data_IF_739303165132
#
_entry.id   IF_739303165132
#
_cell.length_a   1.000
_cell.length_b   1.000
_cell.length_c   1.000
_cell.angle_alpha   90.00
_cell.angle_beta   90.00
_cell.angle_gamma   90.00
#
_symmetry.space_group_name_H-M   'P 1'
#
loop_
_entity.id
_entity.type
_entity.pdbx_description
1 polymer ?
#
# COMPACT_ATOMS: atom_id res chain seq x y z
N UNK A 1 34.14 -6.47 -31.55
CA UNK A 1 35.43 -5.87 -31.60
C UNK A 1 35.48 -5.49 -29.80
N UNK A 2 36.40 -5.81 -29.58
CA UNK A 2 37.02 -5.97 -27.61
C UNK A 2 38.06 -4.39 -27.37
N UNK A 3 38.14 -4.23 -26.51
CA UNK A 3 37.75 -4.58 -25.23
C UNK A 3 38.08 -3.64 -23.62
N UNK A 4 37.88 -4.09 -22.89
CA UNK A 4 37.99 -3.39 -21.09
C UNK A 4 40.18 -2.72 -21.25
N UNK A 5 40.20 -2.00 -19.96
CA UNK A 5 41.20 -2.10 -19.43
C UNK A 5 40.61 -1.40 -17.60
N UNK A 6 41.03 -2.10 -16.95
CA UNK A 6 41.83 -2.62 -15.94
C UNK A 6 42.80 -2.13 -15.22
N UNK A 7 42.98 -2.09 -13.87
CA UNK A 7 43.75 -2.11 -12.87
C UNK A 7 43.59 -1.39 -11.39
N UNK A 8 44.06 -1.81 -10.45
CA UNK A 8 44.38 -2.97 -9.39
C UNK A 8 44.45 -3.33 -8.24
N UNK A 9 44.19 -4.26 -7.77
CA UNK A 9 44.09 -4.76 -6.30
C UNK A 9 44.95 -5.36 -6.00
N UNK A 10 45.99 -4.56 -4.77
CA UNK A 10 46.86 -5.91 -4.03
C UNK A 10 46.16 -6.23 -2.76
N UNK A 11 46.60 -7.82 -2.65
CA UNK A 11 46.25 -8.60 -1.39
C UNK A 11 47.18 -8.62 -0.46
N UNK A 12 46.60 -8.54 1.16
CA UNK A 12 47.27 -8.87 1.90
C UNK A 12 46.16 -9.62 3.04
N UNK A 13 46.28 -10.56 3.23
CA UNK A 13 45.57 -11.87 4.14
C UNK A 13 45.55 -11.41 5.65
N UNK A 14 44.36 -11.88 6.20
CA UNK A 14 44.90 -11.55 7.72
C UNK A 14 43.59 -11.93 8.28
N UNK A 15 43.55 -13.50 8.76
CA UNK A 15 42.32 -14.21 8.86
C UNK A 15 42.28 -13.60 10.60
N UNK A 16 40.99 -13.20 11.30
CA UNK A 16 41.12 -13.16 12.47
C UNK A 16 40.31 -14.42 13.05
N UNK A 17 39.94 -15.22 13.98
CA UNK A 17 39.26 -15.96 14.65
C UNK A 17 38.51 -15.12 15.67
N UNK A 18 37.34 -15.69 15.88
CA UNK A 18 36.49 -14.83 16.90
C UNK A 18 37.18 -15.47 18.36
N UNK A 19 37.14 -14.54 19.48
CA UNK A 19 36.33 -14.51 20.95
C UNK A 19 36.15 -13.48 21.46
N UNK A 20 35.12 -13.72 22.54
CA UNK A 20 34.56 -12.72 23.44
C UNK A 20 35.21 -12.00 24.74
N UNK A 21 34.87 -11.08 25.04
CA UNK A 21 34.51 -10.56 26.30
C UNK A 21 36.16 -9.78 26.91
N UNK A 22 36.47 -8.33 26.96
CA UNK A 22 36.36 -7.89 28.74
C UNK A 22 36.53 -7.01 28.81
N UNK A 23 36.07 -5.98 29.54
CA UNK A 23 35.60 -4.55 29.94
C UNK A 23 37.34 -4.02 30.30
N UNK A 24 37.44 -2.91 30.12
CA UNK A 24 38.26 -1.55 31.25
C UNK A 24 38.76 -0.73 30.51
N UNK A 25 38.85 0.71 31.03
CA UNK A 25 39.32 1.79 31.28
C UNK A 25 40.65 2.10 31.89
N UNK A 26 41.95 2.32 31.14
CA UNK A 26 42.86 3.10 31.53
C UNK A 26 43.12 4.19 31.04
N UNK A 27 43.41 5.65 31.66
CA UNK A 27 43.73 6.58 31.28
C UNK A 27 45.66 6.62 31.39
N UNK A 28 46.39 7.03 30.42
CA UNK A 28 47.42 7.66 29.96
C UNK A 28 47.83 9.07 29.73
N UNK A 29 48.65 9.54 30.63
CA UNK A 29 49.05 10.81 30.58
C UNK A 29 50.18 11.66 29.42
N UNK A 30 50.63 12.29 29.19
CA UNK A 30 51.18 12.83 28.40
C UNK A 30 51.75 14.58 29.05
N UNK A 31 53.49 14.06 29.03
CA UNK A 31 53.99 15.15 29.61
C UNK A 31 54.11 16.50 28.79
N UNK A 32 54.51 17.78 28.89
CA UNK A 32 54.77 19.26 28.28
C UNK A 32 56.52 18.88 28.94
N UNK A 33 57.12 20.10 27.15
CA UNK A 33 57.19 21.24 27.80
C UNK A 33 57.30 22.40 26.94
N UNK A 34 56.76 22.81 26.98
CA UNK A 34 56.82 24.62 26.84
C UNK A 34 57.35 24.77 25.65
N UNK A 35 56.71 25.63 24.46
CA UNK A 35 56.72 26.87 23.94
C UNK A 35 55.98 27.84 23.97
N UNK A 36 56.11 29.11 24.29
CA UNK A 36 55.45 30.30 23.96
C UNK A 36 54.93 30.70 22.95
N UNK A 37 53.68 30.79 22.19
CA UNK A 37 53.67 31.15 21.13
C UNK A 37 51.41 31.79 21.03
N UNK A 38 51.87 33.36 21.41
CA UNK A 38 50.62 33.88 21.92
C UNK A 38 49.36 33.47 20.78
N UNK A 39 48.66 32.78 20.64
CA UNK A 39 47.58 32.57 19.41
C UNK A 39 46.52 32.63 20.18
N UNK A 40 45.88 34.10 19.85
CA UNK A 40 44.41 34.17 20.50
C UNK A 40 43.47 32.96 19.84
N UNK A 41 43.22 31.97 20.26
CA UNK A 41 42.25 31.36 20.39
C UNK A 41 40.43 32.07 20.54
N UNK A 42 39.99 32.66 19.67
CA UNK A 42 38.34 32.58 19.18
C UNK A 42 37.79 31.30 19.18
N UNK A 43 37.44 30.60 20.31
CA UNK A 43 36.72 29.34 20.39
C UNK A 43 35.85 29.38 18.80
N UNK A 44 36.68 28.63 18.04
CA UNK A 44 35.20 28.17 17.25
C UNK A 44 34.86 27.01 17.88
N UNK A 45 32.97 27.58 18.04
CA UNK A 45 32.55 27.05 18.63
C UNK A 45 31.62 25.70 17.25
N UNK A 46 32.23 25.06 17.50
CA UNK A 46 31.62 23.74 16.45
C UNK A 46 30.21 23.41 16.67
N UNK A 47 29.37 23.92 15.59
CA UNK A 47 28.08 23.11 15.79
C UNK A 47 28.03 22.19 15.97
N UNK A 48 28.95 21.14 15.76
CA UNK A 48 28.65 19.53 16.13
C UNK A 48 28.10 18.88 17.36
N UNK A 49 28.05 19.80 18.51
CA UNK A 49 27.87 19.24 19.69
C UNK A 49 26.08 19.29 20.18
N UNK A 50 25.24 19.99 19.23
CA UNK A 50 23.48 19.77 18.83
C UNK A 50 23.22 18.29 18.38
N UNK A 51 23.70 17.51 18.90
CA UNK A 51 22.81 16.11 18.52
C UNK A 51 21.78 15.95 19.66
N UNK A 52 20.78 17.04 20.05
CA UNK A 52 19.46 16.93 20.33
C UNK A 52 19.35 15.44 20.66
N UNK A 53 18.88 14.79 21.81
CA UNK A 53 18.58 13.42 21.95
C UNK A 53 17.63 13.13 21.66
N UNK A 54 16.68 11.83 20.86
CA UNK A 54 15.75 11.50 20.65
C UNK A 54 14.34 11.94 21.94
N UNK A 55 13.38 11.98 21.20
CA UNK A 55 12.13 12.88 22.30
C UNK A 55 12.22 12.20 23.88
N UNK A 56 12.78 12.93 24.67
CA UNK A 56 12.87 12.49 25.93
C UNK A 56 11.27 12.30 26.42
N UNK A 57 10.17 12.65 26.03
CA UNK A 57 9.24 12.18 26.43
C UNK A 57 8.13 10.85 25.16
N UNK A 58 9.11 10.13 24.70
CA UNK A 58 7.99 9.05 24.17
C UNK A 58 7.15 8.71 24.90
N UNK A 59 6.44 8.82 26.48
CA UNK A 59 5.98 8.11 27.13
C UNK A 59 4.62 9.27 27.17
N UNK A 60 4.95 10.29 25.98
CA UNK A 60 3.85 11.34 26.43
C UNK A 60 2.23 10.50 24.78
N UNK A 61 3.25 9.39 23.59
CA UNK A 61 2.24 8.86 23.01
C UNK A 61 1.38 8.20 24.07
N UNK A 62 1.03 7.82 25.39
CA UNK A 62 0.65 6.59 25.79
C UNK A 62 -0.50 7.08 26.67
N UNK A 63 -0.46 8.79 26.80
CA UNK A 63 -2.07 9.15 26.49
C UNK A 63 -2.96 9.43 25.67
N UNK A 64 -2.84 9.43 24.46
CA UNK A 64 -3.38 8.95 23.26
C UNK A 64 -5.01 7.94 23.49
N UNK A 65 -5.69 8.12 23.08
CA UNK A 65 -6.39 6.61 23.42
C UNK A 65 -6.32 5.50 22.59
N UNK A 66 -6.07 4.43 23.97
CA UNK A 66 -5.80 2.98 23.58
C UNK A 66 -6.69 2.40 23.18
N UNK A 67 -7.13 1.28 22.30
CA UNK A 67 -8.08 0.43 22.00
C UNK A 67 -9.18 0.58 23.47
N UNK A 68 -10.09 1.00 23.69
CA UNK A 68 -10.96 1.47 24.68
C UNK A 68 -12.36 -0.24 24.68
N UNK A 69 -12.63 -0.73 25.57
CA UNK A 69 -14.04 -1.52 25.38
C UNK A 69 -15.01 -0.45 25.91
N UNK A 70 -14.88 0.69 25.81
CA UNK A 70 -16.29 1.86 25.88
C UNK A 70 -17.29 1.59 24.74
N UNK A 71 -17.76 1.34 24.79
CA UNK A 71 -19.40 1.40 23.48
C UNK A 71 -20.40 2.22 24.10
N UNK A 72 -21.16 2.20 23.34
CA UNK A 72 -22.16 3.29 23.23
C UNK A 72 -22.99 3.04 24.38
N UNK A 73 -23.32 4.27 25.03
CA UNK A 73 -23.79 4.16 26.70
C UNK A 73 -24.70 2.90 26.88
N UNK A 74 -26.39 2.40 25.50
CA UNK A 74 -26.76 1.56 25.62
C UNK A 74 -26.67 0.09 25.43
N UNK A 75 -25.69 0.05 24.65
CA UNK A 75 -24.40 -1.31 24.54
C UNK A 75 -23.82 -1.93 25.79
N UNK A 76 -23.17 -1.00 26.42
CA UNK A 76 -22.73 -1.12 28.18
C UNK A 76 -23.71 -1.59 28.89
N UNK A 77 -24.84 -1.08 28.69
CA UNK A 77 -26.04 -0.99 29.70
C UNK A 77 -26.87 -2.51 29.47
N UNK A 78 -26.83 -2.57 28.06
CA UNK A 78 -27.44 -4.27 27.86
C UNK A 78 -26.40 -5.15 28.07
N UNK A 79 -25.15 -5.33 28.16
CA UNK A 79 -23.91 -5.87 28.44
C UNK A 79 -23.61 -5.79 29.76
N UNK A 80 -24.00 -5.26 30.76
CA UNK A 80 -23.57 -4.65 32.24
C UNK A 80 -23.38 -6.25 33.13
N UNK A 81 -24.17 -6.93 32.55
CA UNK A 81 -24.34 -8.14 34.01
C UNK A 81 -23.50 -9.53 33.09
N UNK A 82 -22.60 -8.96 32.10
CA UNK A 82 -21.75 -10.13 31.62
C UNK A 82 -20.25 -10.16 31.82
N UNK A 83 -19.40 -10.99 32.07
CA UNK A 83 -18.29 -11.26 32.48
C UNK A 83 -17.29 -10.49 31.63
N UNK A 84 -16.49 -9.55 31.65
CA UNK A 84 -15.48 -8.65 31.08
C UNK A 84 -15.27 -9.73 29.53
N UNK A 85 -14.81 -10.83 30.09
CA UNK A 85 -14.62 -12.23 28.43
C UNK A 85 -15.51 -11.78 27.54
N UNK A 86 -16.28 -12.36 27.93
CA UNK A 86 -18.07 -12.10 27.27
C UNK A 86 -18.34 -11.32 26.59
N UNK A 87 -18.21 -10.17 27.07
CA UNK A 87 -18.55 -9.27 27.35
C UNK A 87 -18.07 -8.65 25.65
N UNK A 88 -16.44 -8.41 25.90
CA UNK A 88 -15.54 -8.00 25.03
C UNK A 88 -15.58 -9.36 23.52
N UNK A 89 -16.08 -10.68 23.63
CA UNK A 89 -16.15 -11.47 22.69
C UNK A 89 -17.83 -11.05 21.91
N UNK A 90 -18.79 -10.82 22.77
CA UNK A 90 -20.01 -10.26 22.41
C UNK A 90 -19.55 -8.80 21.65
N UNK A 91 -19.33 -7.84 21.64
CA UNK A 91 -18.65 -6.76 21.59
C UNK A 91 -17.91 -6.54 19.71
N UNK A 92 -17.00 -7.74 20.28
CA UNK A 92 -16.01 -7.86 18.92
C UNK A 92 -17.20 -8.73 18.04
N UNK A 93 -18.12 -9.55 18.35
CA UNK A 93 -18.63 -10.43 17.56
C UNK A 93 -20.31 -9.70 16.69
N UNK A 94 -20.34 -8.19 16.97
CA UNK A 94 -21.70 -7.71 16.82
C UNK A 94 -20.54 -6.49 16.10
N UNK A 95 -19.89 -5.83 15.84
CA UNK A 95 -18.58 -4.94 15.36
C UNK A 95 -18.38 -5.97 13.89
N UNK A 96 -18.00 -7.44 14.06
CA UNK A 96 -17.64 -7.73 13.07
C UNK A 96 -19.09 -7.96 12.06
N UNK A 97 -20.15 -8.41 12.48
CA UNK A 97 -21.14 -8.66 11.73
C UNK A 97 -21.82 -6.90 10.88
N UNK A 98 -21.14 -5.93 11.79
CA UNK A 98 -21.59 -4.86 11.25
C UNK A 98 -20.42 -4.43 10.01
N UNK A 99 -19.23 -5.06 10.09
CA UNK A 99 -18.17 -4.18 9.25
C UNK A 99 -18.92 -5.04 8.40
N UNK A 100 -18.79 -6.38 8.14
CA UNK A 100 -19.41 -7.14 6.93
C UNK A 100 -20.26 -7.07 6.34
N UNK A 101 -21.13 -6.40 6.63
CA UNK A 101 -22.34 -5.93 6.35
C UNK A 101 -22.47 -4.65 5.82
N UNK A 102 -21.32 -3.79 6.35
CA UNK A 102 -21.23 -2.16 5.71
C UNK A 102 -20.53 -2.66 4.29
N UNK A 103 -19.43 -3.34 5.01
CA UNK A 103 -18.30 -3.55 3.16
C UNK A 103 -19.17 -4.19 2.17
N UNK A 104 -20.18 -5.26 2.56
CA UNK A 104 -21.11 -5.75 1.35
C UNK A 104 -22.11 -4.68 0.68
N UNK A 105 -22.57 -3.88 1.64
CA UNK A 105 -23.50 -2.66 1.39
C UNK A 105 -22.63 -1.46 0.24
N UNK A 106 -21.54 -1.45 0.85
CA UNK A 106 -20.37 -0.23 -0.07
C UNK A 106 -19.92 -0.84 -1.36
N UNK A 107 -20.04 -2.29 -2.07
CA UNK A 107 -19.47 -3.26 -2.73
C UNK A 107 -21.25 -3.23 -3.73
N UNK A 108 -22.06 -3.86 -2.94
CA UNK A 108 -23.44 -2.98 -3.79
C UNK A 108 -23.70 -1.90 -4.63
N UNK A 109 -23.46 -0.58 -3.68
CA UNK A 109 -22.99 0.72 -4.46
C UNK A 109 -22.04 0.84 -5.66
N UNK A 110 -21.29 0.17 -5.41
CA UNK A 110 -20.42 -0.08 -7.22
C UNK A 110 -19.28 0.60 -6.63
N UNK A 111 -17.96 0.41 -7.70
CA UNK A 111 -16.95 1.17 -8.06
C UNK A 111 -16.24 2.53 -6.82
N UNK A 112 -17.21 3.28 -7.40
CA UNK A 112 -17.27 4.64 -7.04
C UNK A 112 -17.13 4.54 -5.20
N UNK A 113 -18.35 4.31 -4.45
CA UNK A 113 -18.33 4.08 -3.25
C UNK A 113 -17.25 3.38 -2.52
N UNK A 114 -16.68 2.14 -3.37
CA UNK A 114 -15.49 1.71 -2.68
C UNK A 114 -14.06 2.96 -2.58
N UNK A 115 -14.20 3.38 -4.08
CA UNK A 115 -13.29 4.37 -3.63
C UNK A 115 -13.42 5.55 -2.40
N UNK A 116 -15.11 6.38 -2.41
CA UNK A 116 -14.96 6.86 -1.42
C UNK A 116 -14.36 6.12 -0.13
N UNK A 117 -15.09 5.40 -0.19
CA UNK A 117 -14.72 4.16 1.47
C UNK A 117 -13.09 4.36 1.54
N UNK A 118 -12.52 4.26 0.51
CA UNK A 118 -10.80 4.07 0.34
C UNK A 118 -10.31 5.39 0.98
N UNK A 119 -10.49 6.62 0.74
CA UNK A 119 -10.17 7.59 0.85
C UNK A 119 -10.86 8.15 2.06
N UNK A 120 -11.97 7.63 2.71
CA UNK A 120 -11.97 7.53 3.96
C UNK A 120 -11.44 7.08 5.10
N UNK A 121 -10.65 5.93 4.56
CA UNK A 121 -9.55 5.10 5.25
C UNK A 121 -8.57 5.42 5.47
N UNK A 122 -8.14 6.18 4.45
CA UNK A 122 -6.64 6.72 4.03
C UNK A 122 -6.47 8.02 4.59
N UNK A 123 -7.84 8.86 4.97
CA UNK A 123 -7.66 10.16 5.78
C UNK A 123 -7.98 10.03 6.81
N UNK A 124 -8.60 8.93 7.35
CA UNK A 124 -8.17 8.17 9.15
C UNK A 124 -6.92 7.89 9.10
N UNK A 125 -6.48 6.71 8.52
CA UNK A 125 -5.15 6.14 8.78
C UNK A 125 -4.04 7.62 8.82
N UNK A 126 -3.93 8.15 8.13
CA UNK A 126 -2.89 9.24 8.20
C UNK A 126 -3.51 10.37 9.14
N UNK A 127 -4.84 10.81 9.69
CA UNK A 127 -4.98 11.35 10.89
C UNK A 127 -4.45 10.81 12.03
N UNK A 128 -4.44 9.32 12.40
CA UNK A 128 -4.01 8.71 13.43
C UNK A 128 -2.72 8.45 13.60
N UNK A 129 -1.37 8.25 12.57
CA UNK A 129 0.12 8.42 12.55
C UNK A 129 0.40 9.99 12.38
N UNK A 130 0.22 10.91 12.35
CA UNK A 130 0.21 12.14 12.22
C UNK A 130 0.29 12.91 13.71
N UNK A 131 -1.13 12.23 14.26
CA UNK A 131 -1.40 12.89 15.39
C UNK A 131 -0.49 11.80 16.65
N UNK A 132 -0.10 10.71 16.71
CA UNK A 132 1.15 10.47 17.04
C UNK A 132 2.37 11.41 17.18
N UNK A 133 2.92 12.00 16.07
CA UNK A 133 3.95 12.28 15.73
C UNK A 133 3.35 13.68 16.48
N UNK A 134 1.99 14.10 16.26
CA UNK A 134 1.87 15.62 16.99
C UNK A 134 2.13 15.65 18.74
N UNK A 135 1.60 14.61 19.20
CA UNK A 135 1.80 14.18 20.94
C UNK A 135 3.29 14.01 21.32
N UNK A 136 4.01 13.10 20.61
CA UNK A 136 5.38 12.98 20.40
C UNK A 136 6.18 14.59 20.75
N UNK A 137 5.66 15.32 20.10
CA UNK A 137 6.38 16.73 19.81
C UNK A 137 5.34 17.87 20.40
N UNK A 138 4.49 17.76 21.53
CA UNK A 138 3.44 18.93 21.42
C UNK A 138 4.22 19.62 22.51
N UNK A 139 4.99 19.24 23.55
CA UNK A 139 5.82 20.28 24.12
C UNK A 139 6.52 21.55 23.80
N UNK A 140 6.97 21.06 22.48
CA UNK A 140 7.49 21.85 21.84
C UNK A 140 6.91 23.60 20.98
N UNK A 141 5.45 23.34 21.10
CA UNK A 141 3.93 24.34 21.12
C UNK A 141 4.43 24.88 19.10
N UNK A 142 4.75 24.08 18.16
CA UNK A 142 4.69 24.13 16.97
C UNK A 142 3.63 24.95 16.37
N UNK A 143 4.28 26.18 15.70
CA UNK A 143 3.32 26.83 14.95
C UNK A 143 2.77 25.73 13.80
N UNK A 144 1.45 26.24 13.15
CA UNK A 144 0.91 25.85 11.99
C UNK A 144 1.13 24.05 10.86
N UNK A 145 1.52 22.97 12.18
CA UNK A 145 2.47 21.78 11.99
C UNK A 145 0.81 21.32 11.28
N UNK A 146 -0.19 21.03 11.98
CA UNK A 146 -1.26 20.50 11.82
C UNK A 146 -2.01 20.59 10.71
N UNK A 147 -2.27 22.19 9.95
CA UNK A 147 -2.51 22.64 9.08
C UNK A 147 -1.81 22.37 8.37
N UNK A 148 -0.62 22.15 8.14
CA UNK A 148 0.36 22.09 6.78
C UNK A 148 0.86 20.47 6.69
N UNK A 149 0.30 19.73 7.71
CA UNK A 149 0.31 18.19 7.23
C UNK A 149 -1.20 18.04 6.28
N UNK A 150 -1.93 18.75 6.96
CA UNK A 150 -3.55 18.44 6.41
C UNK A 150 -3.11 19.11 4.52
N UNK A 151 -2.85 20.12 4.93
CA UNK A 151 -2.50 20.81 2.93
C UNK A 151 -1.67 19.74 2.61
N UNK A 152 -0.27 19.22 3.15
CA UNK A 152 0.33 18.00 2.17
C UNK A 152 -0.80 17.20 1.65
N UNK A 153 -1.48 16.23 2.79
CA UNK A 153 -2.22 15.47 2.20
C UNK A 153 -3.56 15.61 1.17
N UNK A 154 -4.02 17.23 1.35
CA UNK A 154 -4.64 17.50 0.06
C UNK A 154 -4.46 17.60 -1.44
N UNK A 155 -2.76 18.03 -1.31
CA UNK A 155 -2.25 17.87 -2.04
C UNK A 155 -1.63 16.98 -2.92
N UNK A 156 -1.61 16.19 -2.31
CA UNK A 156 -0.83 14.51 -2.56
C UNK A 156 -1.90 14.15 -3.53
N UNK A 157 -3.10 14.04 -2.59
CA UNK A 157 -4.58 13.81 -2.90
C UNK A 157 -4.92 13.95 -4.26
N UNK A 158 -5.04 15.48 -4.71
CA UNK A 158 -4.93 16.32 -5.93
C UNK A 158 -4.02 15.72 -6.95
N UNK A 159 -3.50 15.65 -6.79
CA UNK A 159 -2.11 14.57 -7.47
C UNK A 159 -2.48 13.63 -8.03
N UNK A 160 -2.21 12.61 -7.16
CA UNK A 160 -2.54 11.04 -7.25
C UNK A 160 -3.93 10.69 -7.89
N UNK A 161 -5.13 11.17 -6.90
CA UNK A 161 -6.11 10.79 -7.23
C UNK A 161 -6.75 11.37 -8.59
N UNK A 162 -6.11 12.90 -9.16
CA UNK A 162 -6.59 13.78 -9.93
C UNK A 162 -6.21 13.45 -11.37
N UNK A 163 -5.02 12.55 -11.93
CA UNK A 163 -4.23 11.31 -12.78
C UNK A 163 -5.21 10.52 -12.77
N UNK A 164 -5.52 9.66 -11.72
CA UNK A 164 -6.57 8.12 -11.75
C UNK A 164 -7.87 9.10 -12.35
N UNK A 165 -8.66 10.24 -11.90
CA UNK A 165 -9.39 10.33 -12.49
C UNK A 165 -9.62 11.00 -14.15
N UNK A 166 -8.39 11.71 -14.40
CA UNK A 166 -8.41 11.82 -15.74
C UNK A 166 -7.83 10.42 -16.45
N UNK A 167 -7.08 9.62 -16.29
CA UNK A 167 -6.77 8.76 -16.91
C UNK A 167 -8.03 7.47 -17.37
N UNK A 168 -9.11 7.74 -15.79
CA UNK A 168 -10.33 7.22 -16.65
C UNK A 168 -11.50 7.51 -17.05
N UNK A 169 -11.33 8.68 -16.20
CA UNK A 169 -12.82 9.96 -16.98
C UNK A 169 -12.63 11.05 -17.71
N UNK A 170 -11.25 11.46 -18.48
CA UNK A 170 -11.41 12.29 -19.14
C UNK A 170 -12.19 12.58 -19.98
N UNK A 171 -12.76 12.22 -20.85
CA UNK A 171 -13.99 12.15 -21.61
C UNK A 171 -14.58 13.23 -20.86
N UNK A 172 -15.36 12.63 -20.11
CA UNK A 172 -16.16 12.94 -18.88
C UNK A 172 -15.93 14.11 -18.65
N UNK A 173 -14.45 14.67 -17.88
CA UNK A 173 -13.84 15.83 -17.80
C UNK A 173 -14.30 16.87 -18.43
N UNK A 174 -13.80 16.46 -19.35
CA UNK A 174 -12.89 17.75 -20.78
C UNK A 174 -14.40 18.35 -21.15
N UNK A 175 -15.85 17.58 -20.74
CA UNK A 175 -16.84 18.57 -21.86
C UNK A 175 -17.19 19.57 -20.57
N UNK A 176 -16.87 19.91 -19.72
CA UNK A 176 -17.48 20.90 -18.68
C UNK A 176 -15.94 21.47 -18.84
N UNK A 177 -16.26 23.29 -19.47
CA UNK A 177 -15.42 24.58 -19.56
C UNK A 177 -13.98 24.39 -18.03
N UNK A 178 -14.40 24.78 -17.35
CA UNK A 178 -14.34 24.76 -16.05
C UNK A 178 -13.51 23.45 -15.52
N UNK A 179 -13.68 22.46 -15.25
CA UNK A 179 -13.32 21.10 -15.47
C UNK A 179 -12.11 20.99 -16.58
N UNK A 180 -12.71 21.30 -17.36
CA UNK A 180 -11.09 20.99 -18.40
C UNK A 180 -9.94 21.77 -17.87
N UNK A 181 -9.62 22.84 -17.23
CA UNK A 181 -8.85 23.70 -17.26
C UNK A 181 -8.15 23.12 -16.27
N UNK A 182 -8.78 22.26 -15.19
CA UNK A 182 -8.27 21.20 -13.92
C UNK A 182 -6.88 20.69 -14.46
N UNK A 183 -8.34 19.62 -15.71
CA UNK A 183 -7.40 18.32 -16.42
C UNK A 183 -5.69 18.80 -17.23
N UNK A 184 -6.64 19.63 -18.21
CA UNK A 184 -5.02 20.00 -19.14
C UNK A 184 -4.19 20.82 -18.03
N UNK A 185 -3.98 21.48 -17.02
CA UNK A 185 -3.20 22.10 -16.15
C UNK A 185 -2.67 21.14 -15.03
N UNK A 186 -3.53 19.64 -14.59
CA UNK A 186 -3.31 19.21 -13.47
C UNK A 186 -1.78 18.80 -12.74
N UNK A 187 -0.61 18.46 -13.75
CA UNK A 187 0.54 18.31 -13.05
C UNK A 187 0.94 19.69 -12.73
N UNK A 188 0.77 20.66 -13.65
CA UNK A 188 1.33 22.26 -13.29
C UNK A 188 0.84 22.57 -12.02
N UNK A 189 -0.49 22.70 -12.01
CA UNK A 189 -1.25 23.09 -11.01
C UNK A 189 -0.81 21.90 -9.04
N UNK A 190 -0.57 20.88 -9.53
CA UNK A 190 -0.46 19.90 -8.51
C UNK A 190 1.63 20.30 -8.18
N UNK A 191 2.23 20.69 -8.88
CA UNK A 191 3.76 20.79 -8.66
C UNK A 191 3.06 22.37 -7.78
N UNK A 192 2.75 23.40 -8.33
CA UNK A 192 2.38 24.51 -7.99
C UNK A 192 1.69 24.61 -6.57
N UNK A 193 1.25 24.20 -6.36
CA UNK A 193 0.15 23.74 -4.97
C UNK A 193 1.42 23.22 -3.28
N UNK A 194 1.94 21.87 -4.48
CA UNK A 194 3.76 21.48 -3.70
C UNK A 194 4.52 22.37 -3.31
N UNK A 195 5.14 23.10 -3.67
CA UNK A 195 5.64 24.59 -3.97
C UNK A 195 4.87 25.17 -2.63
N UNK A 196 3.81 25.90 -3.24
CA UNK A 196 3.55 26.44 -2.16
C UNK A 196 3.13 26.02 -0.92
N UNK A 197 3.04 25.05 -0.74
CA UNK A 197 3.34 23.97 1.01
C UNK A 197 4.82 24.56 1.17
N UNK A 198 5.27 23.79 0.76
CA UNK A 198 6.39 23.99 0.74
C UNK A 198 7.61 25.37 1.48
N UNK A 199 7.22 26.33 0.42
CA UNK A 199 7.63 27.92 1.02
C UNK A 199 6.83 27.77 2.21
N UNK A 200 5.00 27.73 2.19
CA UNK A 200 4.65 28.11 3.58
C UNK A 200 5.36 27.43 4.72
N UNK A 201 5.76 26.29 4.80
CA UNK A 201 6.63 25.59 5.39
C UNK A 201 7.91 25.81 5.99
N UNK A 202 8.62 26.51 4.77
CA UNK A 202 9.86 27.27 5.06
C UNK A 202 9.95 28.62 5.92
N UNK A 203 8.88 29.47 5.24
CA UNK A 203 8.22 30.73 6.11
C UNK A 203 7.90 30.77 7.38
N UNK A 204 7.45 29.13 8.27
CA UNK A 204 7.20 28.44 9.21
C UNK A 204 8.28 28.13 9.90
N UNK A 205 9.72 28.13 10.24
CA UNK A 205 10.64 27.70 10.51
C UNK A 205 10.88 28.90 11.74
N UNK A 206 11.12 28.33 12.97
CA UNK A 206 11.11 29.21 14.16
C UNK A 206 12.64 28.90 14.45
N UNK A 207 13.38 30.02 15.06
CA UNK A 207 14.81 29.41 15.47
C UNK A 207 14.47 28.67 16.89
N UNK A 208 15.64 27.74 17.02
CA UNK A 208 15.65 26.72 18.54
C UNK A 208 14.96 25.52 17.90
N UNK A 209 14.05 25.30 17.08
CA UNK A 209 13.43 24.25 16.52
C UNK A 209 13.46 23.37 15.51
N UNK A 210 14.53 23.79 14.85
CA UNK A 210 14.82 23.47 13.07
C UNK A 210 14.74 21.76 12.82
N UNK A 211 15.48 21.16 14.30
CA UNK A 211 15.66 19.48 13.66
C UNK A 211 14.29 18.91 14.30
N UNK A 212 13.40 19.31 15.12
CA UNK A 212 11.53 18.79 15.28
C UNK A 212 10.94 18.96 13.98
N UNK A 213 10.93 20.58 13.64
CA UNK A 213 10.37 20.79 12.26
C UNK A 213 10.63 19.74 11.33
N UNK A 214 11.65 19.80 10.90
CA UNK A 214 12.23 18.69 9.28
C UNK A 214 12.03 17.41 9.91
N UNK A 215 11.92 17.01 11.39
CA UNK A 215 11.72 15.52 11.81
C UNK A 215 10.21 15.41 11.41
N UNK A 216 9.29 16.13 11.71
CA UNK A 216 7.59 16.19 11.86
C UNK A 216 7.26 16.79 9.98
N UNK A 217 8.17 17.39 9.20
CA UNK A 217 8.22 17.69 7.93
C UNK A 217 8.34 15.96 7.64
N UNK A 218 9.27 15.61 7.74
CA UNK A 218 9.75 14.29 7.13
C UNK A 218 8.47 13.26 7.26
N UNK A 219 8.76 13.20 8.92
CA UNK A 219 7.21 12.19 8.86
C UNK A 219 6.51 12.63 8.76
N UNK A 220 4.95 13.57 8.03
CA UNK A 220 4.53 14.26 6.79
C UNK A 220 4.75 13.61 5.51
N UNK A 221 5.68 13.10 4.91
CA UNK A 221 5.94 12.84 3.64
C UNK A 221 6.22 11.61 3.74
N UNK A 222 6.79 10.49 5.02
CA UNK A 222 6.83 9.08 4.92
C UNK A 222 5.52 9.03 4.92
N UNK A 223 4.46 9.41 5.83
CA UNK A 223 3.06 8.90 5.69
C UNK A 223 2.56 8.92 4.44
N UNK A 224 2.50 10.64 4.14
CA UNK A 224 2.18 10.59 2.45
C UNK A 224 2.11 9.51 1.61
N UNK A 225 3.69 9.57 1.95
CA UNK A 225 4.34 8.05 0.68
C UNK A 225 3.53 6.87 1.10
N UNK A 226 3.46 6.36 2.46
CA UNK A 226 2.77 5.06 2.53
C UNK A 226 1.45 5.34 2.85
N UNK A 227 0.72 6.03 3.27
CA UNK A 227 -0.76 6.24 3.10
C UNK A 227 -1.34 6.62 2.04
N UNK A 228 -0.89 7.64 1.30
CA UNK A 228 -1.60 8.17 -0.18
C UNK A 228 -1.53 7.31 -1.39
N UNK A 229 -0.05 6.97 -1.91
CA UNK A 229 0.33 5.65 -2.44
C UNK A 229 -0.43 4.31 -2.56
N UNK A 230 -0.83 3.69 -1.79
CA UNK A 230 -1.53 2.82 -1.19
C UNK A 230 -2.92 2.83 -1.60
N UNK A 231 -3.81 3.92 -0.91
CA UNK A 231 -4.52 4.38 -1.44
C UNK A 231 -4.71 4.49 -2.97
N UNK A 232 -4.02 5.09 -3.84
CA UNK A 232 -4.02 5.48 -5.31
C UNK A 232 -3.68 4.10 -5.90
N UNK A 233 -2.73 3.31 -5.57
CA UNK A 233 -2.58 2.49 -6.05
C UNK A 233 -4.30 0.99 -5.81
N UNK A 234 -4.69 1.02 -4.50
CA UNK A 234 -6.00 0.48 -4.05
C UNK A 234 -7.06 1.09 -5.23
N UNK A 235 -7.25 2.60 -5.53
CA UNK A 235 -8.06 2.64 -6.51
C UNK A 235 -8.18 2.34 -8.23
N UNK A 236 -6.47 2.42 -8.18
CA UNK A 236 -6.55 1.68 -9.73
C UNK A 236 -6.77 0.27 -10.15
N UNK A 237 -6.54 -0.31 -9.04
CA UNK A 237 -7.08 -1.98 -8.90
C UNK A 237 -8.54 -2.08 -8.82
N UNK A 238 -9.17 -0.92 -7.97
CA UNK A 238 -10.37 -1.27 -8.44
C UNK A 238 -10.90 -0.61 -9.77
N UNK A 239 -10.52 0.20 -10.39
CA UNK A 239 -11.05 0.48 -11.94
C UNK A 239 -10.99 -0.44 -12.86
N UNK A 240 -10.04 -1.23 -12.55
CA UNK A 240 -10.12 -2.20 -13.64
C UNK A 240 -10.27 -3.66 -12.99
N UNK A 241 -10.90 -3.19 -12.09
CA UNK A 241 -12.07 -4.86 -11.88
C UNK A 241 -12.16 -4.42 -10.30
N UNK A 242 -12.81 -4.96 -9.45
CA UNK A 242 -13.51 -5.24 -8.05
C UNK A 242 -12.96 -6.67 -7.53
N UNK A 243 -12.66 -7.84 -8.38
CA UNK A 243 -11.85 -8.96 -8.05
C UNK A 243 -10.53 -8.38 -7.51
N UNK A 244 -10.00 -7.30 -8.69
CA UNK A 244 -8.28 -7.14 -7.79
C UNK A 244 -7.95 -6.49 -6.47
N UNK A 245 -9.54 -5.80 -5.73
CA UNK A 245 -9.54 -5.89 -4.05
C UNK A 245 -10.04 -6.93 -3.63
N UNK A 246 -11.11 -7.59 -4.01
CA UNK A 246 -12.20 -8.23 -2.94
C UNK A 246 -11.05 -9.38 -2.89
N UNK A 247 -10.57 -10.28 -4.06
CA UNK A 247 -9.53 -11.46 -4.00
C UNK A 247 -8.48 -11.17 -2.75
N UNK A 248 -7.77 -10.48 -3.09
CA UNK A 248 -6.67 -10.12 -1.90
C UNK A 248 -6.82 -9.76 -0.77
N UNK A 249 -7.96 -8.61 -0.49
CA UNK A 249 -8.31 -8.37 0.66
C UNK A 249 -8.93 -9.53 1.84
N UNK A 250 -9.99 -9.90 0.87
CA UNK A 250 -10.16 -11.51 2.08
C UNK A 250 -9.08 -12.42 1.83
N UNK A 251 -8.10 -12.85 1.55
CA UNK A 251 -6.87 -13.72 1.50
C UNK A 251 -6.00 -12.86 2.35
N UNK A 252 -6.18 -11.82 2.73
CA UNK A 252 -5.37 -11.11 3.98
C UNK A 252 -6.39 -11.36 5.69
N UNK A 253 -7.43 -11.48 5.11
CA UNK A 253 -8.14 -11.31 6.36
C UNK A 253 -8.57 -13.10 6.52
N UNK A 254 -8.37 -13.68 5.68
CA UNK A 254 -8.85 -15.26 6.01
C UNK A 254 -7.21 -15.86 6.71
N UNK A 255 -6.15 -15.20 6.02
CA UNK A 255 -5.10 -15.53 6.47
C UNK A 255 -4.42 -15.28 7.99
N UNK A 256 -5.21 -14.15 8.21
CA UNK A 256 -5.24 -13.58 9.76
C UNK A 256 -5.91 -14.80 10.84
N UNK A 257 -7.08 -14.75 9.97
CA UNK A 257 -7.83 -15.50 11.30
C UNK A 257 -7.46 -16.88 11.18
N UNK A 258 -7.06 -17.68 10.25
CA UNK A 258 -6.39 -19.03 10.13
C UNK A 258 -5.23 -19.09 11.25
N UNK A 259 -4.31 -18.10 10.65
CA UNK A 259 -3.24 -18.17 11.19
C UNK A 259 -3.21 -18.29 13.23
N UNK A 260 -4.18 -17.34 13.45
CA UNK A 260 -4.81 -17.17 15.15
C UNK A 260 -5.25 -18.76 15.24
N UNK A 261 -6.33 -19.40 14.27
CA UNK A 261 -6.85 -20.75 14.83
C UNK A 261 -5.80 -21.44 14.78
N UNK A 262 -5.02 -21.77 13.62
CA UNK A 262 -3.67 -22.82 14.18
C UNK A 262 -3.14 -22.34 14.98
N UNK A 263 -2.60 -21.10 15.07
CA UNK A 263 -1.32 -20.77 16.49
C UNK A 263 -2.23 -21.42 17.97
N UNK A 264 -3.51 -21.11 17.63
CA UNK A 264 -4.35 -21.23 19.24
C UNK A 264 -4.27 -22.88 19.73
N UNK A 265 -4.80 -23.50 18.55
CA UNK A 265 -4.51 -25.27 18.54
C UNK A 265 -3.27 -25.80 18.72
N UNK A 266 -2.74 -25.53 17.99
CA UNK A 266 -1.33 -26.21 17.45
C UNK A 266 0.34 -25.55 18.09
N UNK A 267 -0.04 -24.29 18.27
CA UNK A 267 0.94 -23.09 18.47
C UNK A 267 1.67 -23.68 19.97
N UNK A 268 2.99 -23.83 19.52
CA UNK A 268 4.09 -23.57 20.48
C UNK A 268 5.38 -22.95 20.34
N UNK A 269 6.02 -22.38 18.86
CA UNK A 269 7.11 -22.20 18.39
C UNK A 269 6.90 -20.79 18.20
N UNK A 270 7.44 -19.64 18.93
CA UNK A 270 6.84 -18.08 18.68
C UNK A 270 7.43 -17.75 17.53
N UNK A 271 7.30 -17.20 16.73
CA UNK A 271 7.58 -16.43 15.13
C UNK A 271 8.77 -15.63 15.22
N UNK A 272 8.42 -14.70 16.21
CA UNK A 272 9.59 -13.03 16.26
C UNK A 272 9.18 -12.58 17.56
N UNK A 273 10.64 -12.25 18.22
CA UNK A 273 10.37 -11.51 19.54
C UNK A 273 9.53 -10.68 19.70
N UNK A 274 9.45 -9.64 19.05
CA UNK A 274 7.96 -8.20 19.01
C UNK A 274 7.11 -9.21 18.98
N UNK A 275 6.32 -9.94 18.32
CA UNK A 275 4.98 -10.83 18.66
C UNK A 275 5.09 -11.79 18.85
N UNK A 276 5.43 -11.86 20.36
CA UNK A 276 5.59 -13.42 21.15
C UNK A 276 4.06 -14.43 20.97
N UNK A 277 2.89 -13.64 20.60
CA UNK A 277 1.45 -14.32 20.32
C UNK A 277 1.35 -14.89 19.46
N UNK A 278 2.87 -14.66 18.01
CA UNK A 278 2.56 -15.29 16.72
C UNK A 278 3.19 -16.56 16.94
N UNK A 279 3.03 -17.48 15.79
CA UNK A 279 3.52 -18.79 16.06
C UNK A 279 4.18 -19.62 14.48
N UNK A 280 5.15 -20.30 14.21
CA UNK A 280 5.38 -20.61 12.94
C UNK A 280 4.13 -21.89 12.43
N UNK A 281 3.46 -22.41 13.84
CA UNK A 281 2.95 -23.48 13.32
C UNK A 281 1.31 -22.53 12.94
N UNK A 282 0.81 -21.61 13.40
CA UNK A 282 -0.65 -20.70 13.13
C UNK A 282 0.12 -19.91 11.60
N UNK A 283 1.22 -19.79 11.44
CA UNK A 283 1.84 -19.26 10.05
C UNK A 283 1.45 -20.12 8.74
N UNK A 284 2.24 -21.19 9.11
CA UNK A 284 1.79 -22.14 8.04
C UNK A 284 0.56 -22.42 7.89
N UNK A 285 -0.40 -23.12 8.93
CA UNK A 285 -1.43 -23.20 8.88
C UNK A 285 -2.34 -22.19 8.15
N UNK A 286 -1.87 -20.92 7.97
CA UNK A 286 -2.38 -19.60 7.48
C UNK A 286 -2.47 -19.55 6.40
N UNK A 287 -0.94 -20.15 6.33
CA UNK A 287 -0.65 -20.19 4.54
C UNK A 287 -1.53 -21.32 3.55
N UNK A 288 -1.21 -22.39 4.18
CA UNK A 288 -1.85 -23.48 3.24
C UNK A 288 -3.44 -23.40 3.51
N UNK A 289 -4.20 -22.72 4.42
CA UNK A 289 -5.66 -22.52 4.37
C UNK A 289 -6.01 -21.57 3.12
N UNK A 290 -5.14 -20.12 3.21
CA UNK A 290 -5.14 -18.61 2.11
C UNK A 290 -4.93 -19.39 0.73
N UNK A 291 -4.13 -20.15 0.77
CA UNK A 291 -4.19 -20.68 -0.81
C UNK A 291 -5.59 -21.49 -1.62
N UNK A 292 -6.23 -22.06 -0.47
CA UNK A 292 -7.11 -22.95 -0.55
C UNK A 292 -8.45 -22.33 -0.58
N UNK A 293 -8.68 -21.29 0.04
CA UNK A 293 -9.73 -20.06 0.72
C UNK A 293 -9.40 -19.44 -1.05
N UNK A 294 -8.55 -18.70 -1.44
CA UNK A 294 -8.01 -18.28 -2.64
C UNK A 294 -8.61 -19.04 -3.99
N UNK A 295 -8.51 -20.00 -3.84
CA UNK A 295 -8.86 -20.40 -5.30
C UNK A 295 -10.28 -20.68 -5.08
N UNK A 296 -10.85 -21.27 -4.11
CA UNK A 296 -12.45 -20.85 -3.85
C UNK A 296 -12.92 -20.13 -4.22
N UNK A 297 -12.78 -18.81 -3.40
CA UNK A 297 -13.04 -17.64 -3.60
C UNK A 297 -12.86 -17.09 -4.75
N UNK A 298 -12.01 -17.17 -5.63
CA UNK A 298 -11.56 -16.66 -6.88
C UNK A 298 -12.79 -17.57 -7.80
N UNK A 299 -13.01 -18.88 -7.56
CA UNK A 299 -13.63 -19.46 -9.04
C UNK A 299 -15.13 -19.17 -8.11
N UNK A 300 -15.98 -18.59 -7.10
CA UNK A 300 -16.62 -18.23 -6.79
C UNK A 300 -17.06 -16.49 -7.47
N UNK A 301 -15.77 -15.55 -7.61
CA UNK A 301 -16.34 -14.54 -7.63
C UNK A 301 -16.03 -14.11 -9.37
N UNK A 302 -15.04 -15.11 -10.53
CA UNK A 302 -15.48 -15.18 -11.69
C UNK A 302 -16.90 -15.83 -12.57
N UNK A 303 -17.70 -15.98 -12.05
CA UNK A 303 -19.26 -16.41 -11.94
C UNK A 303 -20.30 -15.32 -12.20
N UNK A 304 -19.63 -13.79 -11.95
CA UNK A 304 -20.45 -12.69 -12.09
C UNK A 304 -19.31 -11.24 -12.38
N UNK A 305 -20.16 -11.02 -14.07
CA UNK A 305 -19.41 -9.62 -14.51
C UNK A 305 -18.91 -8.70 -13.79
N UNK A 306 -19.76 -8.65 -12.90
CA UNK A 306 -19.90 -7.69 -12.05
C UNK A 306 -18.65 -7.62 -11.48
N UNK A 307 -17.75 -8.49 -10.51
CA UNK A 307 -16.33 -8.31 -10.28
C UNK A 307 -15.71 -8.23 -11.14
N UNK A 308 -15.46 -8.34 -12.59
CA UNK A 308 -14.57 -8.91 -13.22
C UNK A 308 -14.37 -8.05 -14.33
N UNK A 309 -15.60 -6.98 -14.79
CA UNK A 309 -15.38 -5.54 -15.72
C UNK A 309 -14.58 -4.61 -15.11
N UNK A 310 -13.85 -3.86 -16.14
CA UNK A 310 -13.41 -2.76 -15.34
C UNK A 310 -14.70 -1.71 -15.34
N UNK A 311 -14.01 -0.91 -14.70
CA UNK A 311 -15.43 0.71 -14.94
C UNK A 311 -15.30 1.44 -16.47
N UNK A 312 -15.99 1.64 -17.11
CA UNK A 312 -16.05 2.20 -18.57
C UNK A 312 -16.83 3.61 -18.21
N UNK A 313 -16.57 4.31 -18.84
CA UNK A 313 -17.82 5.70 -19.39
C UNK A 313 -18.20 5.37 -20.70
N UNK A 314 -19.50 4.99 -21.21
CA UNK A 314 -19.48 4.94 -22.24
C UNK A 314 -20.04 6.42 -22.90
N UNK A 315 -19.67 7.25 -23.92
CA UNK A 315 -20.06 8.37 -24.34
C UNK A 315 -21.41 8.57 -25.32
N UNK A 316 -22.23 7.25 -26.00
CA UNK A 316 -23.34 7.26 -26.59
C UNK A 316 -24.34 7.45 -25.33
N UNK A 317 -24.17 6.34 -24.27
CA UNK A 317 -25.27 6.96 -23.41
C UNK A 317 -25.46 7.47 -22.26
N UNK A 318 -23.94 7.86 -21.78
CA UNK A 318 -23.51 9.28 -21.43
C UNK A 318 -23.86 8.13 -19.54
N UNK A 319 -23.49 7.11 -19.65
CA UNK A 319 -23.50 6.82 -17.80
C UNK A 319 -22.03 5.54 -18.43
N UNK A 320 -22.53 5.21 -16.30
CA UNK A 320 -21.08 4.45 -16.51
C UNK A 320 -21.41 3.00 -16.39
N UNK A 321 -20.72 2.23 -17.16
CA UNK A 321 -21.05 0.31 -17.23
C UNK A 321 -19.97 0.05 -16.61
N UNK A 322 -20.29 -1.21 -16.21
CA UNK A 322 -19.56 -2.72 -15.90
C UNK A 322 -19.91 -3.54 -16.55
N UNK A 323 -20.16 -3.62 -17.92
CA UNK A 323 -20.33 -4.67 -19.26
C UNK A 323 -19.21 -4.58 -20.34
N UNK A 324 -18.00 -5.07 -20.31
CA UNK A 324 -17.38 -5.79 -20.90
C UNK A 324 -17.03 -7.41 -21.39
N UNK A 325 -16.16 -7.35 -22.27
CA UNK A 325 -15.70 -8.23 -23.25
C UNK A 325 -14.58 -8.53 -21.69
N UNK A 326 -14.88 -10.11 -21.28
CA UNK A 326 -14.00 -10.70 -20.16
C UNK A 326 -12.33 -10.85 -21.03
N UNK A 327 -11.97 -10.24 -20.15
CA UNK A 327 -10.35 -10.40 -20.26
C UNK A 327 -9.69 -12.07 -20.29
N UNK A 328 -8.97 -12.03 -21.27
CA UNK A 328 -9.20 -13.58 -21.25
C UNK A 328 -8.42 -14.40 -20.23
N UNK A 329 -7.54 -13.55 -19.27
CA UNK A 329 -7.60 -14.49 -17.91
C UNK A 329 -8.54 -15.06 -17.09
N UNK A 330 -9.97 -14.42 -17.44
CA UNK A 330 -11.17 -15.03 -17.02
C UNK A 330 -11.79 -16.01 -18.04
N UNK A 331 -11.05 -16.19 -18.91
CA UNK A 331 -12.16 -17.45 -19.94
C UNK A 331 -11.47 -18.40 -19.91
N UNK A 332 -11.98 -19.33 -19.90
CA UNK A 332 -11.79 -21.10 -19.35
C UNK A 332 -10.34 -21.12 -20.62
N UNK A 333 -9.26 -21.55 -20.25
CA UNK A 333 -8.08 -21.61 -21.33
C UNK A 333 -7.74 -23.39 -20.92
N UNK A 334 -7.10 -24.04 -22.08
CA UNK A 334 -6.72 -25.49 -21.95
C UNK A 334 -5.62 -25.33 -22.11
N UNK A 335 -4.62 -25.58 -20.62
CA UNK A 335 -3.34 -26.40 -20.53
C UNK A 335 -2.69 -27.45 -20.44
N UNK A 336 -2.05 -27.49 -21.42
CA UNK A 336 -0.96 -28.91 -21.39
C UNK A 336 -0.43 -29.13 -20.15
N UNK A 337 0.08 -29.87 -19.45
CA UNK A 337 0.83 -29.98 -18.42
C UNK A 337 2.51 -30.61 -18.78
N UNK A 338 3.21 -30.05 -18.09
CA UNK A 338 4.41 -30.44 -18.27
C UNK A 338 5.16 -32.00 -18.42
N UNK A 339 5.86 -32.26 -19.12
CA UNK A 339 5.92 -33.82 -19.48
C UNK A 339 6.42 -34.09 -18.11
N UNK A 340 7.24 -33.28 -17.31
CA UNK A 340 8.04 -33.66 -16.35
C UNK A 340 7.19 -34.68 -15.27
N UNK A 341 5.91 -34.22 -15.37
CA UNK A 341 5.17 -34.49 -14.31
C UNK A 341 4.35 -35.76 -14.83
N UNK A 342 4.12 -36.64 -15.68
CA UNK A 342 3.92 -37.65 -16.12
C UNK A 342 4.27 -39.17 -15.28
N UNK A 343 5.37 -38.88 -14.41
CA UNK A 343 5.45 -40.19 -13.50
C UNK A 343 4.57 -40.16 -12.28
N UNK A 344 4.31 -38.83 -11.58
CA UNK A 344 3.01 -38.16 -10.96
C UNK A 344 1.75 -38.84 -11.29
N UNK A 345 1.74 -38.57 -12.29
CA UNK A 345 -0.25 -39.03 -12.94
C UNK A 345 -0.36 -40.38 -13.18
N UNK A 346 0.72 -40.88 -13.79
CA UNK A 346 0.70 -42.38 -13.71
C UNK A 346 0.37 -43.08 -12.79
N UNK A 347 1.19 -42.52 -11.48
CA UNK A 347 0.88 -43.24 -10.19
C UNK A 347 -0.40 -42.69 -9.23
N UNK A 348 -0.90 -41.68 -9.59
CA UNK A 348 -2.72 -41.05 -9.17
C UNK A 348 -3.23 -41.43 -10.17
N UNK A 349 -3.61 -42.33 -11.43
CA UNK A 349 -4.17 -42.60 -12.12
C UNK A 349 -5.38 -41.61 -12.61
N UNK A 350 -4.53 -40.41 -13.21
CA UNK A 350 -5.48 -39.62 -13.06
C UNK A 350 -5.07 -39.20 -15.06
N UNK A 351 -6.29 -39.62 -15.91
CA UNK A 351 -6.39 -39.67 -16.94
C UNK A 351 -5.82 -38.70 -18.34
N UNK A 352 -6.03 -37.80 -17.50
CA UNK A 352 -5.84 -36.53 -18.37
C UNK A 352 -4.95 -35.47 -18.65
N UNK A 353 -4.09 -35.28 -19.61
CA UNK A 353 -3.38 -34.40 -20.09
C UNK A 353 -3.45 -33.03 -20.26
N UNK A 354 -4.49 -32.65 -20.41
CA UNK A 354 -5.11 -31.05 -20.21
C UNK A 354 -5.92 -30.73 -19.25
N UNK A 355 -5.70 -29.39 -18.81
CA UNK A 355 -6.34 -29.36 -17.66
C UNK A 355 -7.19 -27.69 -17.99
N UNK A 356 -8.11 -27.71 -18.07
CA UNK A 356 -9.62 -26.91 -18.48
C UNK A 356 -9.64 -25.79 -17.26
N UNK A 357 -9.07 -24.93 -16.98
CA UNK A 357 -9.50 -23.88 -15.65
C UNK A 357 -9.03 -22.67 -16.31
N UNK A 358 -9.44 -21.67 -15.44
CA UNK A 358 -9.79 -20.20 -15.51
C UNK A 358 -7.94 -19.98 -15.50
N UNK A 359 -7.05 -19.38 -16.34
CA UNK A 359 -5.98 -19.21 -16.36
C UNK A 359 -5.35 -17.84 -15.04
N UNK A 360 -6.89 -17.17 -14.21
CA UNK A 360 -6.97 -16.23 -13.12
C UNK A 360 -6.39 -17.39 -11.73
N UNK A 361 -7.12 -18.50 -11.62
CA UNK A 361 -6.75 -19.26 -10.61
C UNK A 361 -5.37 -19.69 -10.46
N UNK A 362 -4.43 -19.91 -11.20
CA UNK A 362 -3.09 -19.84 -10.72
C UNK A 362 -2.05 -18.19 -10.55
N UNK A 363 -2.92 -17.20 -10.88
CA UNK A 363 -2.70 -16.24 -10.70
C UNK A 363 -2.99 -16.23 -9.20
N UNK A 364 -4.58 -16.31 -9.03
CA UNK A 364 -4.63 -16.52 -7.44
C UNK A 364 -4.21 -17.10 -6.20
N UNK A 365 -3.31 -18.41 -6.67
CA UNK A 365 -2.44 -18.90 -6.10
C UNK A 365 -0.76 -17.74 -5.87
N UNK A 366 -0.58 -17.29 -6.47
CA UNK A 366 0.08 -16.20 -6.50
C UNK A 366 0.10 -15.16 -5.58
N UNK A 367 -0.87 -14.56 -5.62
CA UNK A 367 -1.62 -13.64 -5.24
C UNK A 367 -1.79 -14.35 -3.15
N UNK A 368 -2.37 -15.40 -2.92
CA UNK A 368 -2.04 -16.04 -1.88
C UNK A 368 -0.93 -16.40 -1.43
N UNK A 369 0.01 -17.13 -2.05
CA UNK A 369 1.69 -17.39 -1.42
C UNK A 369 1.87 -15.98 -0.60
N UNK A 370 1.48 -14.82 -1.76
CA UNK A 370 2.68 -13.26 -1.53
C UNK A 370 1.69 -13.09 0.14
N UNK A 371 -0.28 -13.55 0.08
CA UNK A 371 -0.59 -12.41 0.90
C UNK A 371 -0.41 -13.40 2.47
N UNK A 372 -0.06 -14.37 2.19
CA UNK A 372 0.19 -15.09 3.42
C UNK A 372 1.66 -15.69 4.21
N UNK A 373 2.56 -15.08 3.00
CA UNK A 373 4.08 -15.57 3.44
C UNK A 373 4.86 -13.98 3.44
N UNK A 374 4.39 -13.13 2.98
CA UNK A 374 5.20 -11.38 2.51
C UNK A 374 4.04 -10.39 3.47
N UNK A 375 2.56 -10.64 3.49
CA UNK A 375 1.88 -10.10 3.58
C UNK A 375 1.64 -9.72 5.18
N UNK A 376 1.90 -10.47 6.27
CA UNK A 376 2.48 -10.06 7.63
C UNK A 376 3.29 -9.67 8.04
N UNK A 377 4.31 -9.40 7.34
CA UNK A 377 5.56 -8.38 8.05
C UNK A 377 5.27 -6.95 7.49
N UNK A 378 4.17 -6.44 6.93
CA UNK A 378 3.27 -5.37 6.98
C UNK A 378 3.03 -4.91 8.51
N UNK A 379 2.16 -6.28 9.03
CA UNK A 379 1.86 -5.80 10.41
C UNK A 379 2.31 -6.29 11.49
N UNK A 380 3.66 -7.25 11.57
CA UNK A 380 4.94 -6.78 12.21
C UNK A 380 5.82 -5.21 12.04
N UNK A 381 6.11 -5.07 10.92
CA UNK A 381 6.51 -3.26 11.09
C UNK A 381 5.57 -2.74 11.31
N UNK A 382 4.22 -2.61 11.62
CA UNK A 382 3.03 -2.12 12.32
C UNK A 382 3.32 -1.68 13.93
N UNK A 383 3.23 -3.26 14.32
CA UNK A 383 3.74 -3.42 15.77
C UNK A 383 5.44 -2.85 16.19
N UNK A 384 5.65 -2.98 15.26
CA UNK A 384 7.32 -2.38 15.90
C UNK A 384 7.51 -1.16 16.14
N UNK A 385 6.40 -0.35 14.54
CA UNK A 385 6.53 1.27 14.61
C UNK A 385 5.62 1.32 16.31
N UNK A 386 4.33 0.82 16.84
CA UNK A 386 3.97 1.03 18.04
C UNK A 386 5.00 0.57 19.09
N UNK A 387 5.41 -0.16 19.58
CA UNK A 387 6.73 -0.63 20.22
C UNK A 387 7.30 0.58 20.52
N UNK A 388 7.83 1.15 19.24
CA UNK A 388 8.73 2.22 19.29
C UNK A 388 8.10 3.58 19.98
N UNK A 389 6.95 3.90 20.12
CA UNK A 389 6.79 4.82 20.29
C UNK A 389 5.69 4.76 21.64
N UNK A 390 5.83 3.05 22.62
CA UNK A 390 5.22 2.63 23.39
C UNK A 390 3.58 2.92 23.66
N UNK A 391 3.08 2.76 22.35
CA UNK A 391 1.44 2.52 22.39
C UNK A 391 1.03 1.00 21.93
N UNK A 392 0.23 0.42 22.04
CA UNK A 392 -0.61 -0.65 21.25
C UNK A 392 -1.19 -0.28 20.33
N UNK A 393 -1.92 0.65 20.30
CA UNK A 393 -3.04 0.24 19.04
C UNK A 393 -2.86 1.99 18.74
N UNK A 394 -2.70 2.32 17.16
CA UNK A 394 -2.79 3.49 16.32
C UNK A 394 -4.33 4.75 16.68
N UNK A 395 -4.89 4.12 17.49
CA UNK A 395 -6.40 4.35 17.73
C UNK A 395 -7.39 4.01 18.53
N UNK A 396 -8.65 4.26 18.86
CA UNK A 396 -9.66 3.12 19.66
C UNK A 396 -10.92 3.58 18.85
N UNK A 397 -10.94 3.97 17.06
CA UNK A 397 -12.39 4.36 16.92
C UNK A 397 -12.65 2.83 16.47
N UNK A 398 -12.99 1.51 16.50
CA UNK A 398 -13.60 0.99 16.74
C UNK A 398 -13.22 -0.47 17.91
N UNK A 399 -14.61 -0.58 19.04
CA UNK A 399 -14.57 -1.06 19.77
C UNK A 399 -14.36 -2.38 19.69
N UNK A 400 -13.19 -2.82 20.86
CA UNK A 400 -13.03 -3.80 21.08
C UNK A 400 -11.59 -4.05 19.71
N UNK A 401 -11.54 -3.32 18.80
CA UNK A 401 -10.90 -3.62 17.04
C UNK A 401 -9.58 -2.97 17.48
N UNK A 402 -9.33 -1.29 17.72
CA UNK A 402 -8.28 -0.84 17.72
C UNK A 402 -8.34 0.02 17.05
N UNK A 403 -7.31 0.86 16.10
CA UNK A 403 -7.49 2.20 15.26
C UNK A 403 -7.77 1.61 13.87
N UNK A 404 -7.92 2.05 12.84
CA UNK A 404 -8.27 1.86 11.49
C UNK A 404 -6.39 1.56 10.67
N UNK A 405 -5.32 2.56 11.04
CA UNK A 405 -4.08 1.87 10.78
C UNK A 405 -4.12 0.17 11.48
N UNK A 406 -4.31 -0.05 12.32
CA UNK A 406 -4.23 -1.58 13.01
C UNK A 406 -5.03 -2.96 12.11
N UNK A 407 -5.75 -2.12 10.97
CA UNK A 407 -6.57 -3.41 10.40
C UNK A 407 -6.26 -3.49 8.57
N UNK A 408 -5.33 -2.07 8.36
CA UNK A 408 -4.70 -2.14 7.21
C UNK A 408 -3.37 -2.30 6.71
N UNK A 409 -2.80 -2.55 7.92
CA UNK A 409 -1.20 -2.52 8.37
C UNK A 409 -0.81 -3.71 7.05
N UNK A 410 -1.35 -4.84 7.00
CA UNK A 410 -1.17 -5.64 6.07
C UNK A 410 -1.62 -5.82 4.46
N UNK A 411 -2.53 -4.81 4.60
CA UNK A 411 -3.63 -4.63 3.24
C UNK A 411 -2.20 -3.49 2.71
N UNK A 412 -1.81 -2.63 3.20
CA UNK A 412 -0.76 -1.95 2.36
C UNK A 412 0.21 -2.53 1.84
N UNK A 413 1.33 -3.26 2.00
CA UNK A 413 1.68 -4.35 1.45
C UNK A 413 1.06 -5.28 0.01
N UNK A 414 0.24 -5.64 -0.12
CA UNK A 414 -0.81 -6.47 -0.61
C UNK A 414 -1.50 -5.43 -2.02
N UNK A 415 -1.59 -4.05 -1.35
CA UNK A 415 -2.10 -3.36 -2.07
C UNK A 415 -0.62 -3.01 -2.93
N UNK A 416 0.04 -2.94 -2.81
CA UNK A 416 1.44 -2.54 -3.78
C UNK A 416 1.69 -3.77 -4.70
N UNK A 417 1.30 -4.81 -4.38
CA UNK A 417 2.07 -6.39 -4.92
C UNK A 417 0.70 -6.50 -5.78
N UNK A 418 -0.42 -6.28 -5.52
CA UNK A 418 -1.33 -6.99 -6.35
C UNK A 418 -1.13 -5.71 -7.52
N UNK A 419 -0.84 -4.51 -7.47
CA UNK A 419 -0.55 -3.76 -8.63
C UNK A 419 0.49 -3.97 -9.49
N UNK A 420 1.39 -4.20 -9.27
CA UNK A 420 2.84 -4.65 -9.44
C UNK A 420 2.44 -5.79 -10.37
N UNK A 421 2.00 -6.89 -9.65
CA UNK A 421 1.72 -7.96 -10.43
C UNK A 421 0.56 -8.00 -11.71
N UNK A 422 -0.35 -7.35 -11.14
CA UNK A 422 -1.56 -6.73 -12.77
C UNK A 422 -0.91 -6.07 -13.75
N UNK A 423 -0.28 -4.82 -13.20
CA UNK A 423 0.48 -4.22 -14.74
C UNK A 423 1.85 -4.94 -15.24
N UNK A 424 2.84 -5.88 -14.50
CA UNK A 424 3.15 -6.87 -14.84
C UNK A 424 2.50 -8.03 -15.67
N UNK A 425 2.02 -8.62 -15.20
CA UNK A 425 1.52 -10.19 -15.54
C UNK A 425 0.16 -10.06 -16.01
N UNK A 426 -0.71 -9.19 -16.05
CA UNK A 426 -2.15 -9.57 -16.61
C UNK A 426 -2.36 -8.51 -17.34
N UNK A 427 -1.82 -6.65 -17.20
CA UNK A 427 -2.53 -5.82 -18.04
C UNK A 427 -2.34 -6.35 -19.83
N UNK A 428 -3.52 -6.31 -19.92
CA UNK A 428 -3.45 -6.07 -21.81
C UNK A 428 -3.56 -4.71 -22.27
N UNK A 429 -3.01 -4.25 -23.62
CA UNK A 429 -3.14 -3.08 -23.87
C UNK A 429 -4.75 -2.78 -24.56
N UNK A 430 -6.03 -2.11 -23.63
CA UNK A 430 -6.75 -2.21 -24.23
C UNK A 430 -6.88 -1.38 -25.78
N UNK A 431 -7.21 -1.75 -26.78
CA UNK A 431 -8.09 -1.10 -27.93
C UNK A 431 -8.31 0.25 -27.85
N UNK A 432 -9.43 -0.04 -26.64
CA UNK A 432 -10.56 1.11 -26.26
C UNK A 432 -9.74 2.11 -25.81
N UNK A 433 -8.75 2.10 -25.33
CA UNK A 433 -7.63 3.17 -24.19
C UNK A 433 -6.93 3.83 -25.41
N UNK A 434 -6.59 2.89 -26.00
CA UNK A 434 -5.28 3.33 -27.06
C UNK A 434 -6.17 4.37 -27.95
N UNK A 435 -7.35 3.85 -28.62
CA UNK A 435 -8.27 5.16 -29.62
C UNK A 435 -8.51 6.37 -28.53
N UNK A 436 -8.95 6.23 -27.32
CA UNK A 436 -9.42 7.46 -26.70
C UNK A 436 -8.30 8.40 -26.66
N UNK A 437 -6.73 7.53 -26.20
CA UNK A 437 -5.76 8.53 -26.42
C UNK A 437 -5.38 8.80 -27.90
N UNK A 438 -5.55 7.65 -28.95
CA UNK A 438 -5.24 9.37 -30.68
C UNK A 438 -6.65 10.16 -30.54
N UNK A 439 -8.03 9.75 -30.05
CA UNK A 439 -8.69 11.03 -30.15
C UNK A 439 -8.72 12.09 -29.10
N UNK A 440 -7.88 11.86 -28.18
CA UNK A 440 -7.85 12.95 -27.49
C UNK A 440 -6.66 14.09 -28.47
N UNK A 441 -5.94 13.65 -29.04
CA UNK A 441 -4.97 14.56 -30.42
C UNK A 441 -5.40 15.48 -31.03
N UNK A 442 -4.57 16.75 -31.64
CA UNK A 442 -5.27 17.81 -32.53
C UNK A 442 -5.97 16.86 -33.61
N UNK A 443 -6.75 17.71 -34.30
CA UNK A 443 -7.34 16.47 -35.52
C UNK A 443 -6.48 16.31 -36.92
N UNK A 444 -5.14 17.05 -37.37
CA UNK A 444 -4.29 17.39 -37.31
C UNK A 444 -3.44 15.79 -37.41
N UNK A 445 -3.11 15.62 -36.39
CA UNK A 445 -2.10 14.60 -35.46
C UNK A 445 -3.03 13.49 -35.53
N UNK A 446 -4.16 12.68 -35.41
CA UNK A 446 -5.17 12.06 -35.45
C UNK A 446 -5.17 11.43 -36.85
N UNK A 447 -5.11 12.33 -37.75
CA UNK A 447 -5.18 11.80 -39.18
C UNK A 447 -3.48 11.35 -39.85
N UNK A 448 -2.51 11.96 -39.16
CA UNK A 448 -1.51 11.80 -38.99
C UNK A 448 -1.46 10.02 -38.73
N UNK A 449 -1.80 9.92 -36.95
CA UNK A 449 -1.79 8.30 -36.73
C UNK A 449 -2.11 7.23 -37.36
N UNK A 450 -3.30 7.93 -38.15
CA UNK A 450 -4.14 6.77 -38.47
C UNK A 450 -3.37 6.41 -40.01
N UNK A 451 -2.78 7.55 -40.71
CA UNK A 451 -1.98 7.53 -42.21
C UNK A 451 -1.30 6.59 -41.65
N UNK A 452 -0.15 6.47 -40.49
CA UNK A 452 1.35 5.78 -40.69
C UNK A 452 0.14 4.45 -40.13
N UNK A 453 -0.34 3.80 -39.15
CA UNK A 453 -1.25 3.10 -38.95
C UNK A 453 -1.28 1.93 -39.92
N UNK A 454 -2.09 2.76 -40.96
CA UNK A 454 -2.99 2.14 -42.06
C UNK A 454 -1.38 2.02 -43.39
N UNK A 455 -0.59 2.28 -43.26
CA UNK A 455 0.74 1.97 -43.97
C UNK A 455 1.67 1.35 -43.34
N UNK A 456 1.86 1.04 -41.68
CA UNK A 456 2.47 -0.11 -41.22
C UNK A 456 1.95 -1.25 -41.23
N UNK A 457 0.26 -1.23 -41.82
CA UNK A 457 -0.50 -2.48 -42.49
C UNK A 457 -0.65 -2.91 -43.06
N UNK A 458 0.11 -1.68 -44.67
CA UNK A 458 -0.43 -2.86 -45.47
C UNK A 458 1.05 -2.83 -46.00
N UNK A 459 2.38 -2.35 -45.28
CA UNK A 459 3.59 -3.21 -45.30
C UNK A 459 3.92 -4.23 -44.46
N UNK A 460 3.28 -4.97 -43.25
CA UNK A 460 2.88 -6.20 -42.97
C UNK A 460 1.86 -6.91 -43.48
N UNK A 461 0.96 -6.45 -45.18
CA UNK A 461 0.32 -7.25 -45.40
C UNK A 461 -0.50 -8.30 -44.61
N UNK A 462 -1.13 -7.01 -43.40
CA UNK A 462 -2.38 -7.56 -42.86
C UNK A 462 -3.49 -6.97 -43.30
N UNK A 463 -3.68 -5.84 -44.51
CA UNK A 463 -4.97 -5.44 -44.75
C UNK A 463 -3.86 -5.19 -46.91
N UNK A 464 -5.41 -5.61 -47.17
CA UNK A 464 -4.97 -5.32 -48.78
C UNK A 464 -5.55 -4.46 -49.23
N UNK A 465 -4.70 -3.64 -50.48
CA UNK A 465 -4.65 -2.59 -50.66
C UNK A 465 -6.65 -2.25 -51.75
N UNK A 466 -7.01 -3.81 -51.53
CA UNK A 466 -8.72 -3.72 -51.80
C UNK A 466 -9.92 -3.49 -51.22
N UNK A 467 -9.44 -3.33 -49.89
CA UNK A 467 -10.51 -3.07 -48.60
C UNK A 467 -10.83 -1.68 -48.69
N UNK A 468 -10.12 -0.71 -49.22
CA UNK A 468 -10.34 0.71 -49.58
C UNK A 468 -11.18 1.34 -50.10
N UNK A 469 -12.71 0.78 -50.10
CA UNK A 469 -13.90 1.20 -50.35
C UNK A 469 -15.08 0.60 -50.34
N UNK A 470 -15.00 1.13 -48.65
CA UNK A 470 -16.83 0.93 -48.66
C UNK A 470 -16.53 1.98 -47.01
#
# INVERSE_FOLDING_TARGET
MAPWARANIKNSGGQYILNKNFMLNVSVRARSPNVHSNIIYMPLRSEEDDAEPLPQDLGAAGSLPQGSDKTTEILDSALANLNPRWRNWVIRGIFTWLMILFFAFIVYLGPLALVLLVFAIQIKCFHEIITIGYVVYKSYDLPLFRTLSWYFLFTSNFFFFGESMIEYFSVLLNRNNFLRFFVTYHRFLSFSLYVAGFVAFVCSLVKKHYLKQFTLFGWTHVTLLIVVTQSHLIVQNVFEGLIWLMVPVSMIICNDIMAYMFGFFFGKTPLIKLSPKKTWEGFIGGAFSTVIFGILLSYVLLQWDYFVCPISFNPTSNRLSMECERHPVFKIAEYSLPETLDGLFTLLHIPYRTLRTYPFMLHSISLSLFASVIGPFGGFFASGFKRAFKIKDFGDIIPGHGGIMDRFDCQFLMATFIHVYYTSFIRLHNPQKILQNILMLKPDEQLHVYNLLHKTLMEGNLINATDSML
#
